data_IF_151003630758
#
_entry.id   IF_151003630758
#
_cell.length_a   1.000
_cell.length_b   1.000
_cell.length_c   1.000
_cell.angle_alpha   90.00
_cell.angle_beta   90.00
_cell.angle_gamma   90.00
#
_symmetry.space_group_name_H-M   'P 1'
#
loop_
_entity.id
_entity.type
_entity.pdbx_description
1 polymer ?
#
# COMPACT_ATOMS: atom_id res chain seq x y z
N UNK A 1 -17.73 10.53 -7.67
CA UNK A 1 -17.95 9.12 -8.02
C UNK A 1 -16.61 8.76 -8.71
N UNK A 2 -16.36 7.58 -9.11
CA UNK A 2 -15.51 6.69 -9.48
C UNK A 2 -16.21 5.69 -10.73
N UNK A 3 -15.50 5.85 -12.01
CA UNK A 3 -15.79 4.85 -13.07
C UNK A 3 -14.68 3.50 -12.95
N UNK A 4 -14.77 2.01 -12.73
CA UNK A 4 -13.97 1.46 -12.94
C UNK A 4 -14.03 0.45 -13.83
N UNK A 5 -13.47 0.43 -14.87
CA UNK A 5 -13.49 -0.46 -15.68
C UNK A 5 -12.47 -1.45 -15.87
N UNK A 6 -12.93 -2.79 -15.76
CA UNK A 6 -12.11 -3.88 -15.67
C UNK A 6 -12.48 -5.13 -16.74
N UNK A 7 -11.80 -6.50 -17.46
CA UNK A 7 -11.90 -7.38 -18.52
C UNK A 7 -12.59 -8.17 -17.36
N UNK A 8 -11.96 -8.70 -16.06
CA UNK A 8 -12.90 -9.52 -15.38
C UNK A 8 -13.75 -8.75 -14.11
N UNK A 9 -14.47 -8.90 -13.92
CA UNK A 9 -15.46 -8.05 -12.76
C UNK A 9 -15.18 -8.84 -11.52
N UNK A 10 -14.98 -8.02 -10.21
CA UNK A 10 -13.86 -8.26 -8.66
C UNK A 10 -14.54 -7.47 -8.11
N UNK A 11 -14.58 -7.68 -6.46
CA UNK A 11 -14.79 -6.87 -6.07
C UNK A 11 -13.97 -5.87 -5.61
N UNK A 12 -13.71 -4.38 -5.28
CA UNK A 12 -12.35 -3.85 -5.02
C UNK A 12 -12.85 -2.85 -4.15
N UNK A 13 -12.22 -2.87 -3.19
CA UNK A 13 -12.28 -1.44 -2.21
C UNK A 13 -10.55 -0.36 -2.48
N UNK A 14 -11.11 0.54 -3.52
CA UNK A 14 -10.69 1.64 -3.30
C UNK A 14 -10.48 2.68 -2.36
N UNK A 15 -9.13 2.92 -1.88
CA UNK A 15 -8.11 3.89 -1.04
C UNK A 15 -8.10 4.94 -1.85
N UNK A 16 -8.26 6.10 -1.15
CA UNK A 16 -7.50 7.54 -1.78
C UNK A 16 -6.60 8.09 -0.61
N UNK A 17 -6.68 8.05 0.49
CA UNK A 17 -5.74 8.33 1.32
C UNK A 17 -5.87 7.56 2.68
N UNK A 18 -4.33 7.06 3.49
CA UNK A 18 -4.32 6.81 4.51
C UNK A 18 -3.80 7.39 5.50
N UNK A 19 -4.32 7.82 6.92
CA UNK A 19 -4.02 7.95 7.75
C UNK A 19 -2.90 7.28 8.56
N UNK A 20 -1.46 8.01 9.21
CA UNK A 20 -0.78 7.32 10.01
C UNK A 20 -0.42 7.38 11.17
N UNK A 21 -0.81 8.62 11.69
CA UNK A 21 -1.13 9.54 12.82
C UNK A 21 -2.34 10.19 13.15
N UNK A 22 -3.14 9.79 14.72
CA UNK A 22 -4.53 9.99 14.70
C UNK A 22 -4.00 11.14 15.49
N UNK A 23 -4.86 12.61 15.69
CA UNK A 23 -4.56 13.73 16.27
C UNK A 23 -5.57 13.92 17.75
N UNK A 24 -6.23 12.71 17.75
CA UNK A 24 -7.22 12.98 18.24
C UNK A 24 -8.65 13.48 17.96
N UNK A 25 -8.77 13.95 16.84
CA UNK A 25 -9.69 14.15 15.86
C UNK A 25 -9.75 14.11 14.15
N UNK A 26 -8.39 13.98 14.16
CA UNK A 26 -8.51 13.87 12.34
C UNK A 26 -7.43 12.73 12.48
N UNK A 27 -7.17 12.14 11.38
CA UNK A 27 -5.90 11.06 10.98
C UNK A 27 -5.01 12.25 9.70
N UNK A 28 -4.07 12.11 10.13
CA UNK A 28 -2.38 12.85 8.96
C UNK A 28 -2.00 11.60 8.93
N UNK A 29 -1.18 12.29 7.81
CA UNK A 29 0.08 11.26 7.12
C UNK A 29 1.23 11.56 8.33
N UNK A 30 2.15 10.98 8.01
CA UNK A 30 3.51 10.66 9.27
C UNK A 30 3.74 12.01 8.57
N UNK A 31 4.25 12.76 9.63
CA UNK A 31 5.52 13.83 9.82
C UNK A 31 7.19 13.82 8.97
N UNK A 32 7.11 14.82 8.50
CA UNK A 32 8.52 14.65 7.68
C UNK A 32 10.33 14.55 8.50
N UNK A 33 9.85 15.06 9.79
CA UNK A 33 11.09 14.69 10.89
C UNK A 33 11.06 12.83 11.03
N UNK A 34 9.72 11.97 11.18
CA UNK A 34 9.42 11.05 11.63
C UNK A 34 10.13 10.58 10.08
N UNK A 35 9.48 10.70 8.97
CA UNK A 35 10.00 10.28 7.82
C UNK A 35 11.57 10.61 7.40
N UNK A 36 12.67 11.38 7.81
CA UNK A 36 13.58 12.12 7.57
C UNK A 36 14.72 10.88 8.17
N UNK A 37 13.72 10.80 9.80
CA UNK A 37 14.82 9.62 10.53
C UNK A 37 14.25 7.89 10.18
N UNK A 38 13.50 7.80 9.53
CA UNK A 38 13.54 6.40 9.00
C UNK A 38 13.87 6.35 7.38
N UNK A 39 14.70 7.43 6.93
CA UNK A 39 15.13 7.43 5.25
C UNK A 39 15.57 6.18 5.11
N UNK A 40 17.23 5.38 6.14
CA UNK A 40 17.74 4.40 5.45
C UNK A 40 16.88 3.31 5.61
N UNK A 41 16.29 2.98 6.25
CA UNK A 41 15.04 1.90 6.41
C UNK A 41 14.37 1.80 5.10
N UNK A 42 13.51 3.19 4.69
CA UNK A 42 12.94 3.14 3.45
C UNK A 42 13.42 2.85 2.31
N UNK A 43 14.49 3.45 1.69
CA UNK A 43 15.54 3.40 1.05
C UNK A 43 16.06 1.97 0.55
N UNK A 44 16.18 0.85 1.87
CA UNK A 44 17.20 -0.18 1.56
C UNK A 44 15.80 -1.03 1.22
N UNK A 45 14.32 -1.21 1.81
CA UNK A 45 13.25 -1.97 1.47
C UNK A 45 12.82 -1.36 -0.41
N UNK A 46 13.24 -0.15 -0.65
CA UNK A 46 12.65 -0.07 -1.99
C UNK A 46 14.03 -0.82 -2.94
N UNK A 47 15.39 -0.73 -2.33
CA UNK A 47 16.52 -1.31 -3.30
C UNK A 47 16.26 -2.84 -2.96
N UNK A 48 15.69 -3.53 -2.05
CA UNK A 48 14.93 -5.00 -2.17
C UNK A 48 13.85 -5.11 -3.19
N UNK A 49 12.63 -3.88 -3.26
CA UNK A 49 11.60 -4.33 -4.05
C UNK A 49 10.63 -4.17 -3.60
N UNK A 50 10.93 -3.99 -2.60
CA UNK A 50 9.41 -3.97 -1.28
C UNK A 50 8.74 -2.59 -1.14
N UNK A 51 7.13 -2.59 -1.86
CA UNK A 51 6.64 -1.26 -1.79
C UNK A 51 5.50 -1.92 -1.16
N UNK A 52 5.07 -1.17 -0.24
CA UNK A 52 3.48 -1.33 0.74
C UNK A 52 2.37 -1.57 -0.45
N UNK A 53 2.78 -0.71 -1.49
CA UNK A 53 1.33 -0.86 -2.40
C UNK A 53 1.43 -2.69 -3.10
N UNK A 54 2.35 -3.15 -3.23
CA UNK A 54 2.83 -4.31 -4.28
C UNK A 54 3.28 -5.32 -3.28
N UNK A 55 3.17 -5.56 -2.20
CA UNK A 55 3.46 -6.58 -1.35
C UNK A 55 3.07 -8.39 -1.52
N UNK A 56 1.61 -8.42 -2.17
CA UNK A 56 1.40 -9.59 -2.59
C UNK A 56 2.60 -10.04 -3.89
N UNK A 57 2.37 -9.17 -5.06
CA UNK A 57 3.68 -9.70 -6.01
C UNK A 57 5.15 -9.74 -5.52
N UNK A 58 5.06 -9.09 -4.57
CA UNK A 58 7.11 -8.94 -3.90
C UNK A 58 6.78 -10.72 -2.99
N UNK A 59 5.79 -10.91 -2.39
CA UNK A 59 5.41 -12.33 -2.06
C UNK A 59 5.42 -13.64 -2.80
N UNK A 60 4.77 -12.80 -3.99
CA UNK A 60 4.87 -14.16 -5.04
C UNK A 60 5.86 -14.34 -6.04
N UNK A 61 6.91 -13.27 -5.78
CA UNK A 61 7.74 -13.33 -6.79
C UNK A 61 9.54 -14.18 -5.50
N UNK A 62 8.80 -14.15 -4.42
CA UNK A 62 9.96 -14.15 -3.32
C UNK A 62 9.54 -15.74 -3.48
N UNK A 63 8.33 -16.25 -3.29
CA UNK A 63 7.74 -17.60 -3.89
C UNK A 63 8.04 -18.36 -5.32
N UNK A 64 8.47 -17.72 -6.03
CA UNK A 64 8.87 -17.56 -7.56
C UNK A 64 7.35 -18.25 -7.95
N UNK A 65 6.73 -17.65 -7.88
CA UNK A 65 4.93 -18.00 -8.08
C UNK A 65 4.88 -16.78 -9.55
N UNK A 66 3.84 -17.59 -10.25
CA UNK A 66 3.34 -16.28 -11.60
C UNK A 66 1.62 -16.15 -10.46
N UNK A 67 1.86 -14.69 -10.79
CA UNK A 67 0.25 -14.02 -10.54
C UNK A 67 -0.30 -13.56 -11.77
N UNK A 68 -1.51 -13.97 -11.39
CA UNK A 68 -2.32 -13.68 -12.67
C UNK A 68 -2.76 -12.36 -12.60
N UNK A 69 -2.51 -11.67 -13.29
CA UNK A 69 -3.36 -10.22 -13.37
C UNK A 69 -4.40 -9.73 -14.69
N UNK A 70 -4.76 -8.47 -14.19
CA UNK A 70 -5.56 -7.89 -14.73
C UNK A 70 -5.27 -6.34 -14.99
N UNK A 71 -5.73 -5.32 -15.71
CA UNK A 71 -5.14 -4.37 -15.88
C UNK A 71 -7.18 -3.22 -15.75
N UNK A 72 -6.92 -2.30 -14.52
CA UNK A 72 -8.05 -1.93 -14.28
C UNK A 72 -7.99 -0.34 -14.52
N UNK A 73 -9.03 0.10 -15.48
CA UNK A 73 -8.97 1.89 -15.79
C UNK A 73 -9.89 2.33 -14.34
N UNK A 74 -9.27 3.20 -14.15
CA UNK A 74 -10.23 4.44 -12.95
C UNK A 74 -10.40 5.77 -13.70
N UNK A 75 -11.58 6.38 -13.94
CA UNK A 75 -12.01 7.48 -13.99
C UNK A 75 -12.51 8.14 -13.18
N UNK A 76 -11.89 9.11 -12.42
CA UNK A 76 -12.57 9.85 -11.08
C UNK A 76 -13.28 11.18 -11.83
N UNK A 77 -14.56 10.91 -11.95
CA UNK A 77 -15.68 12.04 -12.43
C UNK A 77 -15.85 12.88 -11.20
N UNK A 78 -15.68 12.72 -10.18
CA UNK A 78 -16.64 14.22 -9.04
C UNK A 78 -15.82 13.61 -7.37
N UNK A 79 -15.08 12.24 -7.69
CA UNK A 79 -14.34 12.57 -6.31
C UNK A 79 -12.61 13.86 -6.12
N UNK A 80 -12.22 13.03 -4.99
CA UNK A 80 -11.09 14.38 -5.14
C UNK A 80 -10.00 14.10 -5.86
N UNK A 81 -9.70 14.80 -6.75
CA UNK A 81 -8.37 14.37 -7.95
C UNK A 81 -6.86 14.55 -7.10
N UNK A 82 -6.76 15.14 -5.80
CA UNK A 82 -5.35 15.46 -5.09
C UNK A 82 -5.03 13.99 -5.24
N UNK A 83 -6.01 12.44 -4.86
CA UNK A 83 -5.85 11.00 -4.87
C UNK A 83 -5.79 10.60 -5.90
N UNK A 84 -5.09 9.30 -5.48
CA UNK A 84 -4.85 7.68 -6.56
C UNK A 84 -6.03 7.21 -5.85
N UNK A 85 -7.23 6.57 -6.30
CA UNK A 85 -7.87 5.38 -5.61
C UNK A 85 -7.21 4.24 -5.86
N UNK A 86 -6.66 3.73 -5.66
CA UNK A 86 -5.88 2.60 -5.38
C UNK A 86 -6.83 1.32 -4.71
N UNK A 87 -6.68 0.18 -5.40
CA UNK A 87 -6.81 -0.97 -4.30
C UNK A 87 -5.69 -1.57 -3.29
N UNK A 88 -5.86 -2.13 -2.16
CA UNK A 88 -4.45 -2.03 -1.31
C UNK A 88 -3.78 -3.45 -1.60
N UNK A 89 -3.80 -4.24 -3.04
CA UNK A 89 -2.80 -4.66 -3.72
C UNK A 89 -2.79 -4.73 -5.04
N UNK A 90 -1.27 -4.04 -5.47
CA UNK A 90 -1.20 -4.17 -6.78
C UNK A 90 -0.21 -5.00 -7.29
N UNK A 91 -0.02 -5.69 -8.61
CA UNK A 91 0.83 -6.71 -8.64
C UNK A 91 2.11 -5.25 -9.36
N UNK A 92 2.08 -4.38 -9.75
CA UNK A 92 2.97 -3.24 -10.13
C UNK A 92 2.50 -2.07 -9.59
N UNK A 93 3.82 -1.19 -9.44
CA UNK A 93 3.55 0.61 -9.38
C UNK A 93 3.36 0.96 -10.92
N UNK A 94 2.11 1.78 -10.72
CA UNK A 94 2.06 2.43 -11.99
C UNK A 94 2.96 3.31 -12.30
N UNK A 95 3.08 2.92 -14.18
CA UNK A 95 4.55 3.98 -14.52
C UNK A 95 3.84 5.23 -15.10
N UNK A 96 2.65 5.76 -14.70
CA UNK A 96 2.32 7.19 -15.48
C UNK A 96 3.25 8.19 -14.55
N UNK A 97 3.51 9.06 -15.71
CA UNK A 97 4.07 10.24 -14.57
C UNK A 97 3.37 11.35 -13.91
N UNK A 98 2.27 10.93 -14.13
CA UNK A 98 1.05 11.37 -13.48
C UNK A 98 1.19 11.15 -11.99
N UNK A 99 1.43 9.97 -11.58
CA UNK A 99 1.01 9.21 -10.59
C UNK A 99 2.55 9.53 -9.33
N UNK A 100 2.72 9.93 -8.41
CA UNK A 100 3.84 9.62 -7.64
C UNK A 100 4.18 7.88 -7.25
N UNK A 101 4.77 7.77 -7.36
CA UNK A 101 5.44 6.68 -6.78
C UNK A 101 6.56 6.14 -5.90
N UNK A 102 7.13 7.31 -5.92
CA UNK A 102 8.33 8.10 -4.82
C UNK A 102 8.07 8.09 -3.06
N UNK A 103 6.20 7.79 -3.18
CA UNK A 103 5.90 7.55 -1.65
C UNK A 103 6.68 6.31 -0.58
N UNK A 104 7.51 6.42 0.04
CA UNK A 104 8.32 5.36 0.35
C UNK A 104 7.33 4.67 1.73
N UNK A 105 6.47 5.96 2.16
CA UNK A 105 6.20 5.60 3.32
C UNK A 105 4.69 5.59 3.57
N UNK A 106 4.09 5.29 3.16
CA UNK A 106 2.65 5.10 2.75
C UNK A 106 1.70 4.05 1.93
N UNK A 107 0.69 3.65 1.96
CA UNK A 107 -0.09 2.58 0.97
C UNK A 107 -0.63 3.59 0.04
N UNK A 108 -1.15 4.84 0.20
CA UNK A 108 -1.48 5.72 -0.48
C UNK A 108 -0.31 5.73 -1.75
N UNK A 109 -0.98 6.53 -3.13
CA UNK A 109 -0.69 7.07 -4.02
C UNK A 109 -0.91 8.14 -4.56
N UNK A 110 -0.09 9.50 -3.89
CA UNK A 110 -0.25 10.77 -4.34
C UNK A 110 -0.74 11.12 -5.46
N UNK A 111 -1.48 11.99 -6.61
CA UNK A 111 -1.51 12.53 -7.44
C UNK A 111 -0.88 13.67 -7.76
N UNK A 112 0.26 13.89 -8.81
CA UNK A 112 0.67 14.97 -9.20
C UNK A 112 -0.12 16.37 -9.82
N UNK A 113 0.54 17.25 -9.58
CA UNK A 113 0.17 18.48 -9.97
C UNK A 113 -0.80 19.54 -9.43
N UNK A 114 -1.34 20.71 -10.19
CA UNK A 114 -2.21 21.49 -9.19
C UNK A 114 -3.92 20.66 -9.81
N UNK A 115 -4.38 20.00 -10.52
CA UNK A 115 -5.53 19.71 -10.77
C UNK A 115 -5.71 17.97 -10.52
N UNK A 116 -4.45 17.24 -9.81
CA UNK A 116 -4.54 15.95 -9.85
C UNK A 116 -4.69 15.20 -10.85
N UNK A 117 -5.31 13.51 -10.35
CA UNK A 117 -5.29 12.86 -11.96
C UNK A 117 -6.46 12.41 -11.97
N UNK A 118 -7.20 12.51 -13.06
CA UNK A 118 -8.68 11.86 -13.73
C UNK A 118 -8.89 10.83 -13.80
N UNK A 119 -7.94 10.22 -15.19
CA UNK A 119 -7.98 8.45 -15.67
C UNK A 119 -6.35 8.44 -15.39
N UNK A 120 -6.32 7.06 -15.13
CA UNK A 120 -5.02 6.53 -14.75
C UNK A 120 -5.41 4.95 -15.09
N UNK A 121 -4.35 3.73 -15.18
CA UNK A 121 -4.51 2.68 -15.22
C UNK A 121 -3.48 1.75 -14.11
N UNK A 122 -4.24 0.44 -13.59
CA UNK A 122 -3.59 0.16 -12.27
C UNK A 122 -3.44 -1.45 -12.64
N UNK A 123 -2.43 -2.13 -12.51
CA UNK A 123 -2.38 -3.96 -12.63
C UNK A 123 -2.40 -4.16 -10.91
N UNK A 124 -3.73 -5.13 -11.45
CA UNK A 124 -4.06 -5.71 -10.12
C UNK A 124 -4.11 -7.72 -10.34
N UNK A 125 -3.56 -8.15 -8.71
CA UNK A 125 -4.40 -9.25 -8.83
C UNK A 125 -5.75 -10.15 -9.68
N UNK A 126 -5.93 -10.91 -10.28
CA UNK A 126 -6.92 -11.22 -10.76
C UNK A 126 -8.05 -11.68 -9.35
N UNK A 127 -7.65 -12.31 -8.81
CA UNK A 127 -8.01 -13.01 -7.80
C UNK A 127 -7.39 -12.27 -5.79
N UNK A 128 -7.34 -11.05 -5.80
CA UNK A 128 -6.64 -10.58 -4.37
C UNK A 128 -6.60 -11.62 -3.39
N UNK A 129 -8.02 -11.43 -2.72
CA UNK A 129 -8.28 -12.47 -1.51
C UNK A 129 -7.37 -14.07 -1.56
N UNK A 130 -7.96 -14.82 -2.82
CA UNK A 130 -7.40 -15.91 -2.66
C UNK A 130 -5.95 -16.18 -2.82
N UNK A 131 -5.18 -15.36 -4.22
CA UNK A 131 -3.46 -14.83 -4.06
C UNK A 131 -3.30 -14.61 -2.76
N UNK A 132 -3.94 -13.89 -1.60
CA UNK A 132 -2.98 -13.43 -0.53
C UNK A 132 -3.61 -14.52 0.41
N UNK A 133 -4.71 -15.44 0.35
CA UNK A 133 -4.29 -16.83 1.52
C UNK A 133 -3.87 -17.86 0.92
N UNK A 134 -3.20 -18.27 -0.82
CA UNK A 134 -2.55 -19.11 -1.27
C UNK A 134 -1.36 -18.88 -0.79
N UNK A 135 -0.66 -17.46 -0.80
CA UNK A 135 0.45 -16.83 -0.18
C UNK A 135 1.34 -17.01 0.94
N UNK A 136 -0.30 -16.33 2.04
CA UNK A 136 0.02 -17.04 2.99
C UNK A 136 0.42 -18.47 3.75
N UNK A 137 -0.20 -19.01 2.88
CA UNK A 137 0.14 -20.61 3.36
C UNK A 137 1.02 -21.05 2.95
N UNK A 138 1.87 -20.80 1.49
CA UNK A 138 2.98 -21.12 1.12
C UNK A 138 4.22 -20.29 1.98
N UNK A 139 4.14 -19.02 2.25
CA UNK A 139 5.54 -18.83 3.33
C UNK A 139 5.63 -19.32 4.52
N UNK A 140 4.52 -20.01 5.14
CA UNK A 140 4.42 -20.79 6.11
C UNK A 140 4.94 -22.14 6.42
N UNK A 141 4.85 -23.10 4.61
CA UNK A 141 5.34 -24.49 4.34
C UNK A 141 6.27 -23.87 3.84
N UNK A 142 7.36 -23.04 3.20
CA UNK A 142 8.35 -22.66 2.50
C UNK A 142 9.20 -21.45 2.63
N UNK A 143 9.21 -21.09 4.45
CA UNK A 143 10.00 -19.94 4.39
C UNK A 143 11.41 -19.61 4.26
N UNK A 144 12.27 -20.83 3.88
CA UNK A 144 13.43 -20.41 3.47
C UNK A 144 13.49 -19.76 2.05
N UNK A 145 12.23 -20.43 1.08
CA UNK A 145 12.74 -19.81 -0.18
C UNK A 145 11.96 -18.03 -0.20
N UNK A 146 10.92 -17.79 0.74
CA UNK A 146 11.00 -16.31 0.28
C UNK A 146 11.81 -15.56 1.56
N UNK A 147 13.11 -16.01 2.01
CA UNK A 147 13.85 -15.19 3.34
C UNK A 147 13.87 -13.89 3.02
N UNK A 148 14.17 -12.94 1.63
CA UNK A 148 14.43 -11.82 1.21
C UNK A 148 13.16 -11.13 1.51
N UNK A 149 11.90 -11.51 0.94
CA UNK A 149 10.75 -10.77 0.82
C UNK A 149 10.33 -10.89 2.43
N UNK A 150 10.65 -12.43 3.48
CA UNK A 150 10.11 -12.13 5.29
C UNK A 150 10.90 -11.06 5.77
N UNK A 151 12.20 -10.89 5.46
CA UNK A 151 13.38 -9.84 5.75
C UNK A 151 12.27 -8.61 5.96
N UNK A 152 12.34 -8.31 4.57
CA UNK A 152 12.21 -6.84 4.09
C UNK A 152 10.69 -6.74 4.78
N UNK A 153 9.46 -7.59 4.71
CA UNK A 153 8.01 -7.16 5.43
C UNK A 153 8.03 -7.60 6.87
N UNK A 154 9.13 -8.35 7.27
CA UNK A 154 9.40 -7.94 8.89
C UNK A 154 9.70 -6.61 9.52
N UNK A 155 10.82 -6.01 8.55
CA UNK A 155 11.58 -4.43 8.92
C UNK A 155 10.50 -3.72 8.44
N UNK A 156 9.38 -3.96 7.59
CA UNK A 156 8.51 -2.73 7.01
C UNK A 156 6.91 -2.71 8.37
N UNK A 157 7.18 -4.10 8.04
CA UNK A 157 5.86 -4.43 9.70
C UNK A 157 6.18 -3.89 11.11
N UNK A 158 7.60 -3.95 11.69
CA UNK A 158 8.26 -3.06 12.76
C UNK A 158 8.31 -1.77 12.77
N UNK A 159 7.99 -1.06 11.30
CA UNK A 159 7.95 0.47 11.14
C UNK A 159 6.85 0.45 10.89
N UNK A 160 5.45 0.02 10.68
CA UNK A 160 4.21 0.46 10.83
C UNK A 160 3.46 0.02 12.50
N UNK A 161 4.14 -0.75 13.21
CA UNK A 161 4.24 -1.30 14.26
C UNK A 161 4.24 0.13 15.53
N UNK A 162 5.44 0.37 15.17
CA UNK A 162 6.50 1.70 15.87
C UNK A 162 5.68 3.08 15.32
N UNK A 163 5.10 3.12 13.98
CA UNK A 163 4.58 4.88 13.85
C UNK A 163 2.99 4.62 13.72
N UNK A 164 2.29 3.63 13.17
CA UNK A 164 0.70 3.98 12.83
C UNK A 164 -0.17 3.58 14.03
N UNK A 165 0.64 2.74 15.28
CA UNK A 165 -0.18 2.38 15.89
C UNK A 165 0.12 3.22 17.60
N UNK A 166 0.63 4.40 16.99
CA UNK A 166 1.22 5.83 18.25
C UNK A 166 -0.61 6.50 18.68
N UNK A 167 -1.30 6.06 19.98
CA UNK A 167 -2.34 6.93 20.25
C UNK A 167 -1.97 8.63 20.90
N UNK A 168 -2.22 9.13 20.60
CA UNK A 168 -2.06 10.09 21.12
C UNK A 168 -2.63 10.16 22.71
N UNK A 169 -1.72 10.83 24.30
CA UNK A 169 -1.94 10.29 25.54
C UNK A 169 -3.14 10.24 26.16
N UNK A 170 -3.92 11.53 25.63
CA UNK A 170 -5.18 11.46 26.03
C UNK A 170 -6.16 10.41 25.42
N UNK A 171 -6.02 9.94 24.17
CA UNK A 171 -6.75 8.86 23.79
C UNK A 171 -6.12 7.79 24.68
N UNK A 172 -5.25 7.36 24.80
CA UNK A 172 -4.51 6.37 25.41
C UNK A 172 -5.17 6.17 26.77
N UNK A 173 -5.32 7.33 27.80
CA UNK A 173 -5.54 7.58 29.23
C UNK A 173 -7.03 7.30 28.91
N UNK A 174 -7.47 7.46 28.10
CA UNK A 174 -9.46 6.94 28.19
C UNK A 174 -9.72 5.95 27.60
N UNK A 175 -8.86 5.12 27.02
CA UNK A 175 -8.11 3.23 26.78
C UNK A 175 -7.98 2.52 27.57
N UNK A 176 -7.42 3.11 28.49
CA UNK A 176 -6.72 2.23 29.59
C UNK A 176 -7.30 1.60 31.12
N UNK A 177 -8.77 2.02 30.57
CA UNK A 177 -9.68 1.45 31.74
C UNK A 177 -10.30 -0.01 31.10
N UNK A 178 -10.04 -0.25 29.87
CA UNK A 178 -10.80 -1.61 29.29
C UNK A 178 -9.82 -2.29 29.20
#
# INVERSE_FOLDING_TARGET
>A
CLTVTMEQPTALYLRGFTGDTFTGTAWQALDAQTLAEQTDLLYWLHKEGFYPQTQLAAASRGLHRQEQTQTVLIENTSACSAYVYAPYALSALPQESALRTDSLESTQLPASGLRGVRQYRLTIPLAPEQTAAELLDALREQPETADAYLSAEGSYRAFVQEQDVKLPEQARAQLAPI
#
